data_IF_688646138110
#
_entry.id   IF_688646138110
#
_cell.length_a   1.000
_cell.length_b   1.000
_cell.length_c   1.000
_cell.angle_alpha   90.00
_cell.angle_beta   90.00
_cell.angle_gamma   90.00
#
_symmetry.space_group_name_H-M   'P 1'
#
loop_
_entity.id
_entity.type
_entity.pdbx_description
1 polymer ?
#
# COMPACT_ATOMS: atom_id res chain seq x y z
N UNK A 1 25.17 18.34 14.51
CA UNK A 1 24.03 17.19 13.86
C UNK A 1 22.45 17.42 14.10
N UNK A 2 21.79 17.74 13.01
CA UNK A 2 20.73 18.08 12.89
C UNK A 2 19.69 17.92 13.57
N UNK A 3 18.34 17.92 14.15
CA UNK A 3 17.20 16.69 14.39
C UNK A 3 16.80 16.28 13.17
N UNK A 4 16.85 16.70 12.00
CA UNK A 4 16.44 16.58 10.73
C UNK A 4 17.65 15.24 10.48
N UNK A 5 18.98 15.33 10.22
CA UNK A 5 20.39 14.43 10.43
C UNK A 5 19.87 13.28 10.90
N UNK A 6 19.70 13.41 13.11
CA UNK A 6 19.60 12.26 13.30
C UNK A 6 18.29 11.81 12.91
N UNK A 7 17.02 12.15 12.63
CA UNK A 7 15.59 11.41 11.83
C UNK A 7 15.86 10.62 10.91
N UNK A 8 16.77 11.11 9.82
CA UNK A 8 17.31 10.62 8.66
C UNK A 8 18.22 9.18 8.95
N UNK A 9 19.09 9.19 10.00
CA UNK A 9 19.80 8.50 10.14
C UNK A 9 19.33 7.20 10.48
N UNK A 10 18.23 7.59 11.76
CA UNK A 10 16.98 6.62 12.28
C UNK A 10 16.45 5.84 10.97
N UNK A 11 15.74 6.68 10.05
CA UNK A 11 15.14 6.33 9.10
C UNK A 11 15.69 5.01 7.84
N UNK A 12 17.00 5.47 7.79
CA UNK A 12 17.68 4.93 6.99
C UNK A 12 18.18 3.65 7.35
N UNK A 13 18.26 3.02 8.60
CA UNK A 13 18.18 1.89 8.81
C UNK A 13 17.07 1.23 9.10
N UNK A 14 15.86 1.70 9.00
CA UNK A 14 14.64 0.92 8.75
C UNK A 14 14.47 0.36 7.25
N UNK A 15 13.61 -0.75 7.02
CA UNK A 15 13.02 -1.22 5.82
C UNK A 15 11.67 -0.81 5.45
N UNK A 16 11.80 0.13 3.99
CA UNK A 16 10.24 0.29 3.69
C UNK A 16 9.07 -0.68 4.19
N UNK A 17 7.99 -0.49 4.36
CA UNK A 17 6.51 -1.02 4.15
C UNK A 17 6.63 -1.82 3.66
N UNK A 18 6.30 -3.14 3.60
CA UNK A 18 5.91 -4.37 2.84
C UNK A 18 4.27 -4.17 2.19
N UNK A 19 4.07 -3.91 0.49
CA UNK A 19 2.83 -3.86 0.29
C UNK A 19 1.80 -4.96 0.86
N UNK A 20 2.17 -5.95 0.69
CA UNK A 20 1.46 -7.27 1.44
C UNK A 20 1.43 -7.35 2.71
N UNK A 21 2.29 -6.64 4.07
CA UNK A 21 2.24 -6.34 5.33
C UNK A 21 0.99 -5.09 5.69
N UNK A 22 1.06 -4.44 4.62
CA UNK A 22 0.40 -3.42 4.91
C UNK A 22 -0.94 -3.37 4.20
N UNK A 23 -1.18 -4.36 3.44
CA UNK A 23 -2.55 -4.70 2.87
C UNK A 23 -3.50 -5.42 4.19
N UNK A 24 -2.75 -6.46 4.70
CA UNK A 24 -2.99 -7.09 6.07
C UNK A 24 -3.08 -6.49 7.21
N UNK A 25 -2.46 -5.30 7.34
CA UNK A 25 -3.11 -4.54 8.62
C UNK A 25 -3.94 -3.88 8.20
N UNK A 26 -3.93 -3.40 7.15
CA UNK A 26 -5.39 -2.26 6.55
C UNK A 26 -6.63 -3.50 6.67
N UNK A 27 -6.43 -4.66 7.15
CA UNK A 27 -7.79 -6.13 7.61
C UNK A 27 -8.20 -6.16 6.06
N UNK A 28 -7.52 -5.95 4.81
CA UNK A 28 -7.53 -6.56 3.79
C UNK A 28 -7.67 -8.35 3.99
N UNK A 29 -8.62 -9.35 4.08
CA UNK A 29 -8.35 -10.63 4.20
C UNK A 29 -7.71 -11.71 2.79
N UNK A 30 -6.34 -11.24 3.06
CA UNK A 30 -5.40 -11.89 1.83
C UNK A 30 -4.83 -13.13 2.35
N UNK A 31 -4.39 -13.87 1.99
CA UNK A 31 -3.07 -14.90 2.11
C UNK A 31 -2.02 -14.50 1.42
N UNK A 32 -0.65 -15.25 1.78
CA UNK A 32 0.58 -14.71 1.03
C UNK A 32 0.33 -15.65 -0.77
N UNK A 33 -0.26 -16.37 -0.76
CA UNK A 33 -0.40 -17.64 -1.87
C UNK A 33 -1.32 -16.46 -3.22
N UNK A 34 -2.17 -15.74 -2.49
CA UNK A 34 -3.37 -15.36 -2.90
C UNK A 34 -2.91 -14.03 -3.32
N UNK A 35 -1.97 -13.38 -2.66
CA UNK A 35 -1.22 -11.99 -3.01
C UNK A 35 -0.31 -12.55 -3.79
N UNK A 36 0.38 -13.50 -4.06
CA UNK A 36 1.45 -13.51 -5.08
C UNK A 36 0.82 -13.58 -6.39
N UNK A 37 -0.75 -14.38 -6.56
CA UNK A 37 -1.26 -14.71 -7.53
C UNK A 37 -2.10 -13.46 -8.00
N UNK A 38 -2.44 -12.36 -7.47
CA UNK A 38 -3.06 -11.06 -7.68
C UNK A 38 -1.71 -10.31 -8.49
N UNK A 39 -0.85 -10.16 -7.41
CA UNK A 39 0.44 -9.48 -8.41
C UNK A 39 0.77 -10.29 -9.68
N UNK A 40 0.90 -11.47 -10.08
CA UNK A 40 1.02 -12.38 -11.12
C UNK A 40 -0.02 -11.90 -12.19
N UNK A 41 -1.14 -11.31 -12.11
CA UNK A 41 -2.25 -11.13 -12.68
C UNK A 41 -1.83 -9.20 -12.64
N UNK A 42 -1.18 -8.59 -12.58
CA UNK A 42 -1.59 -7.54 -12.36
C UNK A 42 -2.81 -6.94 -11.46
N UNK A 43 -3.48 -7.32 -11.23
CA UNK A 43 -3.86 -7.15 -10.00
C UNK A 43 -3.83 -6.33 -9.05
N UNK A 44 -2.93 -5.92 -8.41
CA UNK A 44 -2.07 -5.07 -7.49
C UNK A 44 -1.70 -4.00 -8.11
N UNK A 45 -2.15 -3.06 -8.07
CA UNK A 45 -1.74 -1.48 -8.34
C UNK A 45 -0.90 -0.84 -7.32
N UNK A 46 0.10 0.21 -7.31
CA UNK A 46 0.25 1.22 -6.63
C UNK A 46 0.98 2.44 -7.43
N UNK A 47 -0.38 3.50 -7.26
CA UNK A 47 -0.52 4.79 -8.40
C UNK A 47 -0.37 4.12 -9.38
N UNK A 48 -1.55 3.57 -9.95
CA UNK A 48 -2.20 2.54 -11.05
C UNK A 48 -0.71 1.73 -11.90
N UNK A 49 -0.11 1.83 -11.46
CA UNK A 49 1.40 0.54 -11.76
C UNK A 49 0.94 -0.76 -11.26
N UNK A 50 1.69 -1.52 -12.03
CA UNK A 50 1.31 -3.05 -11.30
C UNK A 50 2.34 -3.30 -10.36
N UNK A 51 2.25 -4.33 -9.47
CA UNK A 51 3.93 -4.10 -8.25
C UNK A 51 3.47 -5.89 -8.19
N UNK A 52 5.09 -6.29 -8.30
CA UNK A 52 5.08 -7.79 -7.46
C UNK A 52 4.77 -7.65 -6.59
N UNK A 53 5.45 -9.04 -5.43
CA UNK A 53 5.10 -9.89 -4.50
C UNK A 53 5.86 -9.28 -3.22
N UNK A 54 7.06 -8.71 -3.85
CA UNK A 54 8.23 -7.95 -2.91
C UNK A 54 8.66 -6.60 -2.93
N UNK A 55 7.17 -6.00 -3.70
CA UNK A 55 7.07 -4.59 -3.64
C UNK A 55 7.25 -4.05 -2.17
N UNK A 56 7.50 -2.70 -1.69
CA UNK A 56 7.93 -1.84 -0.69
C UNK A 56 7.51 -0.44 -1.17
N UNK A 57 6.61 -0.20 -0.32
CA UNK A 57 5.82 1.00 -0.67
C UNK A 57 7.11 2.56 -0.34
N UNK A 58 6.91 3.74 -1.10
CA UNK A 58 7.86 4.88 -0.47
C UNK A 58 7.50 5.36 0.53
N UNK A 59 8.34 6.41 0.33
CA UNK A 59 8.01 7.56 0.97
C UNK A 59 6.89 8.77 0.27
N UNK A 60 6.08 9.43 0.85
CA UNK A 60 4.89 10.24 0.13
C UNK A 60 3.69 9.25 0.19
N UNK A 61 2.39 9.77 -1.20
CA UNK A 61 1.33 9.33 -1.02
C UNK A 61 1.67 7.70 -2.11
N UNK A 62 0.86 7.08 -1.42
CA UNK A 62 0.61 5.79 -2.63
C UNK A 62 -0.66 5.23 -2.44
N UNK A 63 -1.23 5.21 -3.85
CA UNK A 63 -2.93 4.74 -3.70
C UNK A 63 -2.55 3.56 -4.16
N UNK A 64 -2.85 2.81 -3.28
CA UNK A 64 -3.04 1.08 -3.48
C UNK A 64 -4.09 0.52 -4.15
N UNK A 65 -4.30 0.16 -5.05
CA UNK A 65 -5.06 -0.74 -5.57
C UNK A 65 -5.57 -2.38 -5.75
N UNK A 66 -6.53 -3.07 -5.19
CA UNK A 66 -6.42 -4.61 -5.07
C UNK A 66 -7.78 -4.97 -5.85
N UNK A 67 -7.81 -5.77 -7.05
CA UNK A 67 -8.62 -5.96 -7.91
C UNK A 67 -8.87 -7.46 -7.88
N UNK A 68 -9.86 -8.07 -6.87
CA UNK A 68 -10.42 -8.91 -6.33
C UNK A 68 -11.87 -9.58 -7.18
N UNK A 69 -11.85 -10.95 -8.20
CA UNK A 69 -12.80 -11.04 -9.18
C UNK A 69 -13.30 -9.22 -9.23
N UNK A 70 -15.31 -9.69 -8.91
CA UNK A 70 -16.17 -8.05 -9.30
C UNK A 70 -15.79 -7.15 -8.11
N UNK A 71 -14.67 -6.74 -7.29
CA UNK A 71 -14.45 -6.34 -6.38
C UNK A 71 -12.78 -5.52 -6.72
N UNK A 72 -13.50 -3.99 -6.16
CA UNK A 72 -12.13 -3.20 -6.14
C UNK A 72 -11.62 -2.35 -5.16
N UNK A 73 -10.94 -2.92 -4.41
CA UNK A 73 -10.41 -2.31 -2.89
C UNK A 73 -9.26 -1.71 -3.22
N UNK A 74 -9.39 0.00 -2.73
CA UNK A 74 -8.46 1.22 -2.55
C UNK A 74 -8.24 1.61 -1.66
N UNK A 75 -7.36 1.82 -1.35
CA UNK A 75 -6.75 2.27 0.09
C UNK A 75 -5.72 3.29 0.02
N UNK A 76 -5.74 4.66 0.30
CA UNK A 76 -4.54 5.85 0.04
C UNK A 76 -3.84 6.24 1.46
N UNK A 77 -2.43 5.75 1.02
CA UNK A 77 -1.54 5.78 2.30
C UNK A 77 -0.97 7.09 2.01
N UNK A 78 0.11 7.41 3.31
CA UNK A 78 0.72 8.63 3.32
C UNK A 78 1.78 8.07 4.19
N UNK A 79 3.00 8.19 3.04
CA UNK A 79 3.90 7.33 4.38
C UNK A 79 5.03 8.56 4.51
N UNK A 80 5.79 8.43 5.77
CA UNK A 80 6.99 9.50 6.32
C UNK A 80 7.79 8.67 6.82
N UNK A 81 9.25 8.60 6.54
CA UNK A 81 10.50 7.89 6.94
C UNK A 81 10.15 6.74 6.82
N UNK A 82 9.64 5.90 5.89
CA UNK A 82 9.22 4.83 6.00
C UNK A 82 8.21 4.20 6.84
N UNK A 83 7.22 5.20 7.45
CA UNK A 83 6.31 4.75 8.36
C UNK A 83 4.82 5.17 7.81
N UNK A 84 3.93 4.33 7.72
CA UNK A 84 2.71 4.59 7.61
C UNK A 84 2.25 5.92 8.37
N UNK A 85 1.62 7.15 7.82
CA UNK A 85 1.08 8.32 9.08
C UNK A 85 -0.13 8.82 8.62
N UNK A 86 -0.75 8.41 7.38
CA UNK A 86 -1.81 8.22 7.80
C UNK A 86 -2.64 7.33 6.68
N UNK A 87 -3.79 6.35 6.86
CA UNK A 87 -4.26 5.57 6.06
C UNK A 87 -5.75 5.89 6.15
N UNK A 88 -6.53 5.86 4.76
CA UNK A 88 -7.91 5.72 4.27
C UNK A 88 -8.14 4.79 3.64
N UNK A 89 -9.52 4.17 4.20
CA UNK A 89 -10.35 3.26 3.02
C UNK A 89 -11.13 3.82 2.66
N UNK A 90 -10.60 3.72 0.77
CA UNK A 90 -11.29 4.78 0.25
C UNK A 90 -12.75 2.92 -0.43
N UNK A 91 -13.74 3.07 0.47
CA UNK A 91 -15.27 1.99 -0.16
C UNK A 91 -15.17 2.68 -1.08
N UNK A 92 -14.94 1.80 -2.21
CA UNK A 92 -15.76 1.95 -3.66
C UNK A 92 -17.14 1.10 -3.64
N UNK A 93 -18.12 1.87 -2.90
CA UNK A 93 -19.47 1.10 -3.56
C UNK A 93 -19.35 0.89 -5.18
N UNK A 94 -19.91 -0.03 -5.51
CA UNK A 94 -20.58 -0.53 -7.04
C UNK A 94 -21.50 0.39 -7.06
N UNK A 95 -22.05 1.35 -7.55
CA UNK A 95 -22.91 2.27 -7.99
C UNK A 95 -21.56 3.27 -8.20
N UNK A 96 -21.83 3.83 -9.59
CA UNK A 96 -21.51 4.79 -10.24
C UNK A 96 -21.83 6.15 -10.11
N UNK A 97 -22.28 6.57 -8.82
CA UNK A 97 -22.88 7.82 -8.56
C UNK A 97 -21.81 8.21 -7.30
N UNK A 98 -20.61 9.42 -8.04
CA UNK A 98 -20.43 10.78 -7.39
C UNK A 98 -21.66 11.21 -6.76
N UNK A 99 -21.75 11.40 -5.74
CA UNK A 99 -22.40 12.43 -4.97
C UNK A 99 -22.09 12.83 -3.72
#
# INVERSE_FOLDING_TARGET
MTLEQLINWLSSLRRRPSLYKVLKRLGFPINREEFRHLCATQSVTVNAIPRDIDTRLHDGVNIVEVIYGDQVARFWLEIKYKRIIRMENMRVDNKGEMV
#
